data_IF_758657784578
#
_entry.id   IF_758657784578
#
_cell.length_a   1.000
_cell.length_b   1.000
_cell.length_c   1.000
_cell.angle_alpha   90.00
_cell.angle_beta   90.00
_cell.angle_gamma   90.00
#
_symmetry.space_group_name_H-M   'P 1'
#
loop_
_entity.id
_entity.type
_entity.pdbx_description
1 polymer ?
#
# COMPACT_ATOMS: atom_id res chain seq x y z
N UNK A 1 22.84 3.58 -11.78
CA UNK A 1 22.08 4.60 -12.53
C UNK A 1 21.15 5.39 -11.55
N UNK A 2 20.86 6.66 -11.61
CA UNK A 2 20.31 7.73 -10.31
C UNK A 2 18.67 7.45 -10.87
N UNK A 3 17.67 7.51 -9.70
CA UNK A 3 16.44 6.99 -9.53
C UNK A 3 15.93 8.01 -10.14
N UNK A 4 14.50 7.60 -10.28
CA UNK A 4 13.11 8.20 -10.64
C UNK A 4 11.95 7.39 -9.83
N UNK A 5 11.71 7.68 -8.58
CA UNK A 5 10.76 6.88 -8.04
C UNK A 5 9.63 8.44 -8.10
N UNK A 6 9.73 9.73 -8.88
CA UNK A 6 8.71 10.80 -8.40
C UNK A 6 8.46 11.13 -9.39
N UNK A 7 7.43 10.48 -10.05
CA UNK A 7 6.80 11.36 -11.17
C UNK A 7 5.66 10.17 -12.12
N UNK A 8 5.18 9.67 -11.03
CA UNK A 8 3.89 9.71 -10.89
C UNK A 8 2.30 10.33 -10.92
N UNK A 9 1.95 10.90 -11.60
CA UNK A 9 1.29 11.91 -11.32
C UNK A 9 0.06 11.04 -10.51
N UNK A 10 -1.30 11.97 -10.25
CA UNK A 10 -2.74 11.55 -9.61
C UNK A 10 -2.96 10.51 -11.03
N UNK A 11 -4.05 10.02 -10.97
CA UNK A 11 -4.88 8.99 -11.63
C UNK A 11 -5.10 9.12 -12.82
N UNK A 12 -3.85 9.94 -13.88
CA UNK A 12 -3.87 10.20 -15.28
C UNK A 12 -4.14 11.81 -15.22
N UNK A 13 -3.59 12.13 -14.70
CA UNK A 13 -4.10 13.74 -14.34
C UNK A 13 -2.92 14.30 -14.22
N UNK A 14 -1.69 14.13 -14.39
CA UNK A 14 -0.10 14.46 -14.49
C UNK A 14 0.43 14.79 -13.19
N UNK A 15 1.51 15.41 -13.10
CA UNK A 15 2.24 15.82 -11.81
C UNK A 15 1.79 17.10 -11.26
N UNK A 16 0.54 17.19 -10.79
CA UNK A 16 0.63 19.15 -10.94
C UNK A 16 1.07 19.37 -8.90
N UNK A 17 1.86 18.30 -8.17
CA UNK A 17 2.83 18.95 -7.02
C UNK A 17 3.45 20.66 -7.16
N UNK A 18 3.57 21.20 -8.36
CA UNK A 18 4.15 21.87 -8.73
C UNK A 18 3.29 23.14 -9.24
N UNK A 19 2.25 22.78 -9.46
CA UNK A 19 1.15 23.85 -10.22
C UNK A 19 0.84 24.69 -9.27
N UNK A 20 0.73 26.05 -10.04
CA UNK A 20 -0.30 27.21 -9.26
C UNK A 20 -1.88 27.11 -9.95
N UNK A 21 -1.91 26.28 -10.71
CA UNK A 21 -3.68 26.45 -10.68
C UNK A 21 -4.31 26.09 -8.84
N UNK A 22 -5.55 26.46 -9.30
CA UNK A 22 -6.52 26.23 -7.83
C UNK A 22 -6.45 24.80 -7.91
N UNK A 23 -6.84 24.38 -6.73
CA UNK A 23 -6.91 22.91 -6.30
C UNK A 23 -8.33 22.97 -5.57
N UNK A 24 -9.34 21.84 -5.07
CA UNK A 24 -10.10 21.88 -4.18
C UNK A 24 -9.65 21.47 -2.58
N UNK A 25 -10.17 22.46 -1.55
CA UNK A 25 -9.68 22.46 -0.23
C UNK A 25 -9.96 20.82 0.12
N UNK A 26 -9.01 20.16 0.58
CA UNK A 26 -8.86 18.95 1.12
C UNK A 26 -8.72 19.09 2.78
N UNK A 27 -8.36 19.82 3.19
CA UNK A 27 -8.04 20.72 4.79
C UNK A 27 -9.14 19.99 5.73
N UNK A 28 -9.17 18.99 6.57
CA UNK A 28 -9.44 18.21 7.45
C UNK A 28 -9.90 16.78 7.53
N UNK A 29 -10.79 16.14 8.71
CA UNK A 29 -10.40 15.24 9.19
C UNK A 29 -11.76 14.14 8.51
N UNK A 30 -10.95 12.92 7.90
CA UNK A 30 -11.92 12.49 7.15
C UNK A 30 -12.24 10.60 7.48
N UNK A 31 -13.49 10.22 7.50
CA UNK A 31 -14.27 9.14 7.75
C UNK A 31 -13.75 8.30 6.86
N UNK A 32 -13.09 6.98 6.97
CA UNK A 32 -12.95 6.34 5.21
C UNK A 32 -13.27 4.87 5.33
N UNK A 33 -14.32 4.69 5.16
CA UNK A 33 -15.08 3.02 4.79
C UNK A 33 -14.54 2.42 3.94
N UNK A 34 -14.18 0.97 4.65
CA UNK A 34 -13.56 0.11 3.44
C UNK A 34 -15.09 -0.85 2.42
N UNK A 35 -14.43 -1.66 1.59
CA UNK A 35 -15.41 -2.57 0.94
C UNK A 35 -15.00 -3.73 1.54
N UNK A 36 -15.64 -4.53 1.60
CA UNK A 36 -15.47 -5.85 2.18
C UNK A 36 -14.73 -7.13 1.31
N UNK A 37 -14.21 -6.29 0.09
CA UNK A 37 -13.75 -7.30 -0.51
C UNK A 37 -12.13 -7.27 -1.05
N UNK A 38 -11.25 -7.47 -1.23
CA UNK A 38 -9.99 -7.30 -1.28
C UNK A 38 -9.48 -8.44 -2.94
N UNK A 39 -9.27 -7.33 -3.99
CA UNK A 39 -9.11 -7.60 -5.40
C UNK A 39 -7.11 -8.03 -5.01
N UNK A 40 -7.17 -9.37 -5.88
CA UNK A 40 -5.67 -9.99 -6.38
C UNK A 40 -5.44 -10.38 -7.86
N UNK A 41 -4.14 -9.74 -7.94
CA UNK A 41 -3.90 -9.94 -8.86
C UNK A 41 -2.43 -10.62 -9.36
N UNK A 42 -2.25 -11.61 -9.78
CA UNK A 42 -0.68 -11.81 -9.28
C UNK A 42 -0.41 -12.04 -10.93
N UNK A 43 0.72 -11.74 -11.42
CA UNK A 43 1.19 -11.66 -12.68
C UNK A 43 2.55 -12.46 -13.04
N UNK A 44 2.78 -13.99 -13.51
CA UNK A 44 3.81 -14.71 -13.79
C UNK A 44 4.10 -14.89 -14.88
N UNK A 45 5.30 -14.40 -15.54
CA UNK A 45 5.91 -14.67 -16.92
C UNK A 45 4.61 -13.82 -18.00
N UNK A 46 4.54 -12.95 -17.33
CA UNK A 46 3.85 -12.06 -18.51
C UNK A 46 2.35 -13.10 -18.85
N UNK A 47 1.68 -13.63 -18.29
CA UNK A 47 0.34 -14.19 -17.82
C UNK A 47 -0.36 -13.34 -16.58
N UNK A 48 -1.49 -13.01 -16.31
CA UNK A 48 -2.30 -12.03 -15.40
C UNK A 48 -3.02 -13.45 -14.69
N UNK A 49 -3.42 -13.43 -13.27
CA UNK A 49 -4.33 -13.69 -12.87
C UNK A 49 -5.24 -13.21 -11.68
N UNK A 50 -6.35 -13.40 -11.78
CA UNK A 50 -7.25 -12.29 -10.58
C UNK A 50 -7.97 -13.23 -9.99
N UNK A 51 -7.82 -13.03 -9.14
CA UNK A 51 -8.74 -13.39 -7.63
C UNK A 51 -9.34 -12.62 -6.84
N UNK A 52 -10.29 -12.69 -5.82
CA UNK A 52 -11.08 -12.01 -4.87
C UNK A 52 -11.30 -12.63 -3.43
N UNK A 53 -10.46 -11.96 -2.06
CA UNK A 53 -10.63 -12.61 -1.26
C UNK A 53 -11.44 -11.84 -0.23
N UNK A 54 -11.63 -12.48 0.98
CA UNK A 54 -13.09 -11.32 2.09
C UNK A 54 -11.81 -10.37 2.54
N UNK A 55 -12.22 -9.65 3.41
CA UNK A 55 -11.65 -8.51 4.16
C UNK A 55 -10.63 -8.94 5.13
N UNK A 56 -10.93 -10.44 5.51
CA UNK A 56 -10.16 -11.02 6.11
C UNK A 56 -8.52 -11.29 5.93
N UNK A 57 -8.63 -11.32 4.70
CA UNK A 57 -8.25 -12.33 3.05
C UNK A 57 -7.99 -13.55 3.01
N UNK A 58 -7.35 -14.39 2.71
CA UNK A 58 -7.24 -15.98 2.55
C UNK A 58 -6.41 -16.76 1.47
N UNK A 59 -6.77 -17.84 1.07
CA UNK A 59 -6.03 -18.50 0.14
C UNK A 59 -6.10 -18.30 -1.12
N UNK A 60 -5.61 -18.18 -1.96
CA UNK A 60 -5.89 -17.90 -3.50
C UNK A 60 -4.45 -18.94 -4.45
N UNK A 61 -5.45 -20.12 -5.35
CA UNK A 61 -4.93 -20.77 -5.85
C UNK A 61 -4.68 -20.31 -7.20
N UNK A 62 -3.88 -20.55 -7.69
CA UNK A 62 -3.92 -20.06 -9.71
C UNK A 62 -2.83 -21.58 -10.12
N UNK A 63 -3.30 -22.12 -11.59
CA UNK A 63 -2.60 -22.84 -12.22
C UNK A 63 -1.47 -21.88 -13.23
N UNK A 64 -0.33 -21.90 -13.03
CA UNK A 64 0.51 -21.58 -13.69
C UNK A 64 1.25 -22.81 -14.84
N UNK A 65 1.09 -23.09 -15.80
CA UNK A 65 1.83 -24.07 -16.46
C UNK A 65 1.57 -25.89 -16.07
N UNK A 66 0.12 -25.86 -15.40
CA UNK A 66 -0.09 -27.13 -15.22
C UNK A 66 0.28 -27.44 -13.89
N UNK A 67 1.48 -26.71 -13.18
CA UNK A 67 1.35 -26.37 -11.92
C UNK A 67 0.64 -25.36 -10.61
N UNK A 68 -0.22 -25.98 -10.20
CA UNK A 68 -0.69 -25.44 -9.26
C UNK A 68 0.15 -24.45 -8.35
N UNK A 69 -0.01 -23.03 -7.79
CA UNK A 69 0.39 -22.43 -6.62
C UNK A 69 -0.20 -21.17 -6.32
N UNK A 70 0.02 -22.05 -4.80
CA UNK A 70 -0.99 -21.12 -3.65
C UNK A 70 -0.51 -19.86 -2.77
N UNK A 71 -1.17 -19.06 -2.75
CA UNK A 71 -0.74 -17.59 -2.20
C UNK A 71 -2.13 -17.86 -0.72
N UNK A 72 -1.78 -17.69 0.30
CA UNK A 72 -2.03 -16.88 1.57
C UNK A 72 -1.73 -15.53 1.79
N UNK A 73 -2.89 -14.70 2.05
CA UNK A 73 -2.82 -13.47 2.91
C UNK A 73 -3.94 -13.91 3.96
N UNK A 74 -3.08 -13.44 5.06
CA UNK A 74 -3.81 -13.35 6.22
C UNK A 74 -3.70 -12.26 7.07
N UNK A 75 -4.80 -11.30 6.96
CA UNK A 75 -4.94 -10.55 7.61
C UNK A 75 -5.04 -10.13 9.03
N UNK A 76 -4.88 -11.00 10.14
CA UNK A 76 -4.75 -11.35 11.22
C UNK A 76 -3.47 -11.69 12.16
N UNK A 77 -2.18 -11.37 11.34
CA UNK A 77 -1.05 -11.34 11.30
C UNK A 77 -0.68 -10.32 11.12
N UNK A 78 0.27 -9.99 12.57
CA UNK A 78 0.80 -8.76 12.65
C UNK A 78 2.05 -8.12 11.96
N UNK A 79 2.88 -9.59 11.32
CA UNK A 79 3.42 -9.18 10.05
C UNK A 79 3.22 -8.30 8.77
N UNK A 80 1.93 -9.07 7.92
CA UNK A 80 1.01 -8.60 6.92
C UNK A 80 0.47 -7.13 7.02
N UNK A 81 1.04 -6.42 6.16
CA UNK A 81 0.32 -4.82 6.40
C UNK A 81 -1.06 -5.36 5.34
N UNK A 82 -2.20 -5.19 5.72
CA UNK A 82 -3.31 -4.90 5.18
C UNK A 82 -3.64 -3.79 4.38
N UNK A 83 -4.58 -3.22 3.30
CA UNK A 83 -4.81 -2.70 2.78
C UNK A 83 -5.57 -1.24 4.51
N UNK A 84 -6.41 -1.70 5.03
CA UNK A 84 -6.85 -1.13 5.90
C UNK A 84 -5.74 -0.31 7.21
N UNK A 85 -4.69 -0.94 7.14
CA UNK A 85 -3.68 -0.76 8.22
C UNK A 85 -2.93 0.21 7.16
N UNK A 86 -2.50 0.01 5.83
CA UNK A 86 -1.82 1.39 5.23
C UNK A 86 -2.70 2.68 4.82
N UNK A 87 -3.98 2.24 4.95
CA UNK A 87 -4.88 3.66 5.12
C UNK A 87 -5.69 3.34 6.67
N UNK A 88 -5.65 4.55 7.13
CA UNK A 88 -6.45 4.04 7.93
C UNK A 88 -7.90 4.44 8.25
N UNK A 89 -8.99 4.05 8.83
CA UNK A 89 -10.36 4.32 8.68
C UNK A 89 -11.23 6.34 9.12
N UNK A 90 -9.59 6.50 9.99
CA UNK A 90 -9.47 7.93 10.12
C UNK A 90 -8.59 8.61 9.76
N UNK A 91 -8.67 9.37 8.44
CA UNK A 91 -7.05 9.84 8.27
C UNK A 91 -7.28 12.07 8.61
N UNK A 92 -5.88 12.52 8.53
CA UNK A 92 -6.27 14.25 8.34
C UNK A 92 -5.45 14.65 7.64
N UNK A 93 -6.14 15.76 6.56
CA UNK A 93 -5.63 15.88 5.36
C UNK A 93 -4.98 17.59 6.07
N UNK A 94 -4.29 17.87 4.92
CA UNK A 94 -4.05 19.17 5.17
C UNK A 94 -3.10 19.95 3.87
N UNK A 95 -3.53 21.33 3.43
CA UNK A 95 -2.87 22.01 2.37
C UNK A 95 -1.68 23.09 3.08
N UNK A 96 -0.89 22.78 3.40
CA UNK A 96 0.21 24.47 3.88
C UNK A 96 0.74 25.10 3.13
N UNK A 97 -0.08 24.96 1.78
CA UNK A 97 0.88 26.40 1.32
C UNK A 97 0.13 26.68 0.38
N UNK A 98 -0.97 28.01 -0.15
CA UNK A 98 -1.57 28.38 -0.48
C UNK A 98 -1.46 28.39 -2.14
N UNK A 99 0.32 28.74 -2.23
CA UNK A 99 0.75 28.83 -3.44
C UNK A 99 0.87 27.67 -4.48
N UNK A 100 0.66 26.44 -3.63
CA UNK A 100 0.70 24.90 -4.52
C UNK A 100 -0.63 23.94 -3.75
N UNK A 101 -1.92 24.27 -4.32
CA UNK A 101 -3.00 24.09 -3.38
C UNK A 101 -2.94 21.97 -3.41
N UNK A 102 -2.59 21.73 -5.24
CA UNK A 102 -2.20 20.53 -5.17
C UNK A 102 -0.99 19.35 -4.35
N UNK A 103 -0.80 19.97 -3.48
CA UNK A 103 0.14 19.04 -2.01
C UNK A 103 -0.46 19.59 -1.12
N UNK A 104 -1.10 17.85 -0.33
CA UNK A 104 -1.52 17.44 -0.07
C UNK A 104 -0.92 16.41 0.91
N UNK A 105 -0.84 16.89 1.88
CA UNK A 105 -0.27 15.83 3.58
C UNK A 105 -1.16 15.55 3.83
N UNK A 106 -0.71 13.92 3.98
CA UNK A 106 -1.68 13.03 5.62
C UNK A 106 -1.04 12.75 6.54
N UNK A 107 -1.52 13.00 7.72
CA UNK A 107 -0.74 11.95 8.61
C UNK A 107 -1.34 10.84 8.96
N UNK A 108 -0.17 9.52 9.20
CA UNK A 108 -0.39 8.84 8.75
C UNK A 108 0.43 7.93 9.85
N UNK A 109 -0.55 6.95 11.16
CA UNK A 109 0.00 6.00 12.03
C UNK A 109 1.09 4.99 11.90
N UNK A 110 2.62 5.35 11.52
CA UNK A 110 3.83 4.27 11.51
C UNK A 110 3.86 3.57 12.37
N UNK A 111 4.60 2.35 12.67
CA UNK A 111 4.93 1.33 13.30
C UNK A 111 6.15 1.88 13.37
N UNK A 112 7.19 2.42 14.70
CA UNK A 112 8.19 2.38 14.49
C UNK A 112 9.06 1.61 15.36
N UNK A 113 10.74 0.68 15.80
CA UNK A 113 10.88 0.27 16.78
C UNK A 113 12.29 1.75 17.06
N UNK A 114 11.32 1.64 18.60
CA UNK A 114 11.91 2.29 19.43
C UNK A 114 13.46 2.12 19.41
N UNK A 115 14.30 0.48 19.95
CA UNK A 115 15.51 0.11 19.85
C UNK A 115 15.78 0.20 18.58
N UNK A 116 17.26 -0.88 18.86
CA UNK A 116 18.09 -1.27 17.90
C UNK A 116 17.49 -2.51 16.97
N UNK A 117 17.38 -2.61 15.34
CA UNK A 117 17.05 -4.16 15.21
C UNK A 117 18.27 -4.85 15.17
N UNK A 118 18.51 -6.04 15.80
CA UNK A 118 19.46 -6.69 15.74
C UNK A 118 18.61 -8.28 15.41
N UNK A 119 19.94 -9.17 15.24
CA UNK A 119 19.85 -10.14 14.76
C UNK A 119 19.17 -10.82 15.96
N UNK A 120 17.94 -12.06 15.64
CA UNK A 120 16.95 -12.82 16.79
C UNK A 120 17.76 -13.82 17.67
N UNK A 121 17.36 -14.13 19.25
CA UNK A 121 18.44 -14.70 19.16
C UNK A 121 18.13 -15.95 18.93
N UNK A 122 19.03 -17.31 19.06
CA UNK A 122 19.54 -18.32 18.80
C UNK A 122 18.36 -19.23 19.24
N UNK A 123 17.59 -20.32 18.29
CA UNK A 123 16.60 -21.11 18.27
C UNK A 123 15.31 -20.33 18.36
N UNK A 124 15.13 -18.72 18.32
CA UNK A 124 14.04 -18.15 18.13
C UNK A 124 13.50 -17.60 16.59
N UNK A 125 14.83 -18.10 16.17
CA UNK A 125 14.62 -17.59 14.43
C UNK A 125 15.07 -19.43 13.95
N UNK A 126 14.40 -19.21 12.47
CA UNK A 126 14.54 -20.52 11.84
C UNK A 126 13.04 -21.72 11.47
N UNK A 127 13.36 -22.76 10.46
CA UNK A 127 12.26 -22.93 10.10
C UNK A 127 11.45 -23.89 11.58
N UNK A 128 9.74 -23.29 11.19
CA UNK A 128 9.00 -23.57 11.96
C UNK A 128 8.77 -22.75 13.35
N UNK A 129 9.54 -21.28 13.16
CA UNK A 129 9.62 -20.75 14.37
C UNK A 129 8.35 -19.22 13.81
N UNK A 130 8.04 -18.21 14.70
CA UNK A 130 7.72 -17.08 13.79
C UNK A 130 8.31 -16.16 13.03
N UNK A 131 9.91 -16.24 13.14
CA UNK A 131 10.94 -15.67 12.53
C UNK A 131 11.29 -16.87 11.50
N UNK A 132 11.17 -17.74 10.77
CA UNK A 132 11.62 -18.41 10.08
C UNK A 132 13.11 -18.28 9.19
N UNK A 133 13.20 -17.15 9.28
CA UNK A 133 14.07 -15.74 8.04
C UNK A 133 15.38 -15.48 8.92
N UNK A 134 15.37 -14.92 10.14
CA UNK A 134 16.20 -14.67 11.33
C UNK A 134 16.21 -13.29 10.84
N UNK A 135 15.22 -12.73 10.32
CA UNK A 135 14.92 -10.64 10.33
C UNK A 135 15.40 -10.59 11.55
N UNK A 136 16.03 -9.19 11.26
CA UNK A 136 16.59 -8.64 12.78
C UNK A 136 15.05 -7.91 13.70
N UNK A 137 15.15 -8.69 14.76
CA UNK A 137 13.91 -7.92 15.48
C UNK A 137 14.52 -6.80 16.39
N UNK A 138 13.42 -6.24 16.83
CA UNK A 138 13.24 -5.10 18.06
C UNK A 138 13.68 -5.10 18.65
N UNK A 139 14.83 -4.77 19.53
CA UNK A 139 15.15 -5.04 20.67
C UNK A 139 14.30 -3.93 21.59
N UNK A 140 13.67 -2.69 20.94
CA UNK A 140 13.05 -1.79 21.82
C UNK A 140 11.27 -2.17 22.03
N UNK A 141 10.68 -1.22 22.37
CA UNK A 141 9.01 -1.22 22.09
C UNK A 141 9.02 -0.62 20.86
N UNK A 142 7.52 -1.23 20.01
CA UNK A 142 7.21 -0.93 18.88
C UNK A 142 6.51 0.28 19.15
N UNK A 143 6.40 1.13 18.70
CA UNK A 143 5.50 2.64 18.81
C UNK A 143 4.74 2.94 17.71
N UNK A 144 3.52 2.98 17.98
CA UNK A 144 2.81 3.80 17.08
C UNK A 144 3.12 5.62 16.71
N UNK A 145 3.38 5.90 15.44
CA UNK A 145 3.87 7.65 15.58
C UNK A 145 3.49 7.83 14.37
N UNK A 146 2.96 9.45 14.21
CA UNK A 146 2.32 9.90 13.10
C UNK A 146 3.27 10.38 12.69
N UNK A 147 3.55 9.96 11.33
CA UNK A 147 4.23 10.52 10.36
C UNK A 147 3.50 11.21 9.45
N UNK A 148 4.32 12.06 8.15
CA UNK A 148 3.88 12.91 7.19
C UNK A 148 3.56 12.13 6.33
N UNK A 149 2.70 12.13 5.10
CA UNK A 149 2.56 11.13 3.92
C UNK A 149 2.17 12.34 3.09
N UNK A 150 3.38 12.51 1.73
CA UNK A 150 2.78 12.96 0.53
C UNK A 150 1.81 12.74 -0.18
N UNK A 151 0.86 13.59 -0.59
CA UNK A 151 -0.09 13.39 -2.05
C UNK A 151 -0.21 14.55 -2.73
N UNK A 152 -0.62 13.99 -4.02
CA UNK A 152 -0.78 14.71 -5.13
C UNK A 152 -2.09 14.87 -5.87
N UNK A 153 -2.90 16.26 -5.61
CA UNK A 153 -3.86 16.48 -6.38
C UNK A 153 -3.98 16.58 -7.71
N UNK A 154 -4.55 16.07 -8.76
CA UNK A 154 -4.20 15.93 -10.51
C UNK A 154 -4.54 17.64 -10.89
N UNK A 155 -4.36 17.90 -11.84
CA UNK A 155 -3.98 19.07 -12.35
C UNK A 155 -5.91 19.87 -12.47
N UNK A 156 -6.13 18.64 -12.81
CA UNK A 156 -8.26 18.65 -12.51
C UNK A 156 -8.45 19.32 -10.90
N UNK A 157 -7.90 18.91 -10.14
CA UNK A 157 -8.36 18.83 -9.19
C UNK A 157 -9.37 17.86 -8.78
N UNK A 158 -9.46 17.00 -9.47
CA UNK A 158 -10.88 16.09 -9.60
C UNK A 158 -9.80 14.35 -8.74
N UNK A 159 -9.49 14.17 -8.71
CA UNK A 159 -7.91 13.19 -8.78
C UNK A 159 -7.01 12.99 -7.73
N UNK A 160 -6.93 12.58 -6.59
CA UNK A 160 -5.42 12.40 -6.16
C UNK A 160 -4.93 11.04 -6.17
N UNK A 161 -3.29 11.17 -5.95
CA UNK A 161 -2.63 10.20 -5.60
C UNK A 161 -2.17 10.09 -3.99
N UNK A 162 -2.02 9.44 -3.03
CA UNK A 162 -1.01 9.35 -2.10
C UNK A 162 0.06 8.13 -1.90
N UNK A 163 1.33 8.23 -1.59
CA UNK A 163 2.19 7.12 -1.13
C UNK A 163 2.21 6.61 0.01
N UNK A 164 1.82 5.70 0.33
CA UNK A 164 1.09 5.67 1.73
C UNK A 164 3.14 4.65 2.66
N UNK A 165 3.77 4.39 1.66
CA UNK A 165 5.50 3.88 1.81
C UNK A 165 5.19 2.96 0.84
N UNK A 166 7.29 2.99 0.72
CA UNK A 166 7.26 1.89 -0.05
C UNK A 166 7.95 0.83 1.07
N UNK A 167 8.02 -0.25 0.99
CA UNK A 167 9.13 -1.22 2.13
C UNK A 167 9.62 -2.26 1.78
N UNK A 168 10.69 -2.81 1.87
CA UNK A 168 11.55 -4.27 1.66
C UNK A 168 10.77 -5.31 2.46
N UNK A 169 10.11 -6.47 1.79
CA UNK A 169 9.89 -7.54 2.78
C UNK A 169 10.93 -8.67 2.23
N UNK A 170 11.76 -8.59 3.15
CA UNK A 170 12.76 -10.25 3.41
C UNK A 170 12.53 -11.38 3.83
N UNK A 171 11.98 -12.44 3.58
CA UNK A 171 12.15 -13.54 4.49
C UNK A 171 13.35 -14.56 4.20
N UNK A 172 14.35 -14.01 4.65
CA UNK A 172 15.63 -14.76 4.35
C UNK A 172 16.34 -15.39 3.23
N UNK A 173 15.94 -16.16 2.20
CA UNK A 173 16.18 -16.48 1.01
C UNK A 173 16.48 -15.47 0.10
N UNK A 174 17.65 -14.94 0.49
CA UNK A 174 18.19 -14.12 -0.84
C UNK A 174 17.14 -13.10 -1.60
N UNK A 175 16.01 -13.13 -1.42
CA UNK A 175 15.09 -11.97 -2.57
C UNK A 175 14.53 -10.68 -1.19
N UNK A 176 14.26 -9.82 -2.62
CA UNK A 176 13.79 -8.78 -1.87
C UNK A 176 12.73 -8.45 -3.00
N UNK A 177 11.36 -8.39 -2.05
CA UNK A 177 10.07 -7.68 -2.38
C UNK A 177 10.43 -6.28 -2.25
N UNK A 178 10.15 -5.39 -3.37
CA UNK A 178 9.98 -4.11 -3.19
C UNK A 178 8.19 -3.94 -2.96
N UNK A 179 7.97 -3.67 -1.63
CA UNK A 179 6.71 -3.26 -1.47
C UNK A 179 6.26 -1.89 -1.96
N UNK A 180 5.26 -1.36 -2.11
CA UNK A 180 4.69 -0.36 -2.79
C UNK A 180 3.17 -0.13 -2.04
N UNK A 181 2.98 1.06 -1.93
CA UNK A 181 1.63 1.43 -1.69
C UNK A 181 1.29 2.75 -1.73
N UNK A 182 -0.53 2.66 -2.15
CA UNK A 182 -0.82 3.84 -2.79
C UNK A 182 -2.15 4.04 -2.35
N UNK A 183 -2.66 5.13 -2.12
CA UNK A 183 -4.07 5.18 -2.39
C UNK A 183 -4.37 6.56 -3.61
N UNK A 184 -5.40 6.07 -4.23
CA UNK A 184 -5.84 6.71 -5.21
C UNK A 184 -7.53 6.83 -4.98
N UNK A 185 -8.09 8.17 -5.08
CA UNK A 185 -9.78 8.12 -5.41
C UNK A 185 -9.64 9.44 -6.15
N UNK A 186 -11.30 9.39 -6.59
CA UNK A 186 -11.99 10.68 -7.12
C UNK A 186 -12.31 11.67 -5.58
N UNK A 187 -12.34 12.90 -5.87
CA UNK A 187 -13.23 14.11 -5.14
C UNK A 187 -14.54 14.00 -5.39
N UNK A 188 -15.81 13.71 -4.28
CA UNK A 188 -16.79 14.33 -4.62
C UNK A 188 -16.70 16.47 -4.00
N UNK A 189 -17.26 17.02 -4.69
CA UNK A 189 -16.55 18.85 -4.55
C UNK A 189 -17.72 19.24 -4.87
N UNK A 190 -17.68 20.66 -3.91
CA UNK A 190 -18.53 21.97 -3.68
C UNK A 190 -17.70 22.91 -4.11
N UNK A 191 -18.65 24.06 -4.73
CA UNK A 191 -17.98 25.01 -5.38
C UNK A 191 -17.16 24.93 -6.19
N UNK A 192 -16.14 26.37 -7.07
CA UNK A 192 -15.44 26.25 -7.59
C UNK A 192 -13.82 26.98 -7.75
N UNK A 193 -13.05 26.60 -8.31
CA UNK A 193 -11.94 27.29 -8.80
C UNK A 193 -12.18 28.80 -8.76
N UNK A 194 -13.08 29.14 -9.96
CA UNK A 194 -13.46 30.62 -10.27
C UNK A 194 -14.25 31.35 -8.75
N UNK A 195 -14.99 30.48 -8.09
CA UNK A 195 -15.42 30.85 -6.87
C UNK A 195 -15.01 31.46 -5.82
N UNK A 196 -13.84 30.81 -5.82
CA UNK A 196 -12.52 30.80 -4.61
C UNK A 196 -13.29 29.80 -3.60
N UNK A 197 -14.13 29.07 -3.47
CA UNK A 197 -14.86 27.80 -2.79
C UNK A 197 -14.70 26.84 -2.95
N UNK A 198 -14.24 26.14 -3.84
CA UNK A 198 -14.01 24.81 -3.75
C UNK A 198 -13.24 23.98 -3.14
N UNK A 199 -13.98 23.09 -2.65
CA UNK A 199 -13.87 22.27 -1.52
C UNK A 199 -14.22 20.80 -2.18
N UNK A 200 -13.52 19.80 -1.39
CA UNK A 200 -13.90 18.37 -1.32
C UNK A 200 -14.48 17.97 -0.53
N UNK A 201 -15.43 17.33 -0.28
CA UNK A 201 -16.42 16.89 1.07
C UNK A 201 -16.22 15.52 0.56
N UNK A 202 -16.04 14.63 -0.36
CA UNK A 202 -16.26 13.51 -0.14
C UNK A 202 -14.69 12.41 -1.35
N UNK A 203 -14.60 11.20 -0.70
CA UNK A 203 -14.16 10.90 -1.47
C UNK A 203 -14.26 9.66 -2.60
N UNK A 204 -14.61 8.97 -3.95
CA UNK A 204 -15.41 8.27 -4.13
C UNK A 204 -14.29 7.53 -5.37
N UNK A 205 -14.60 6.19 -5.45
CA UNK A 205 -14.02 5.35 -6.09
C UNK A 205 -12.45 5.09 -5.77
N UNK A 206 -12.46 4.99 -4.40
CA UNK A 206 -11.00 5.19 -3.88
C UNK A 206 -10.58 3.25 -3.83
N UNK A 207 -9.37 3.30 -4.01
CA UNK A 207 -8.39 2.23 -4.11
C UNK A 207 -7.24 2.31 -3.60
N UNK A 208 -7.11 1.28 -2.06
CA UNK A 208 -5.91 1.49 -2.12
C UNK A 208 -5.51 -0.10 -2.90
N UNK A 209 -3.77 0.55 -2.82
CA UNK A 209 -2.60 -0.67 -3.53
C UNK A 209 -1.67 -1.22 -2.83
N UNK A 210 -1.60 -2.26 -2.70
CA UNK A 210 -0.03 -2.68 -2.30
C UNK A 210 0.12 -3.41 -3.06
N UNK A 211 1.12 -3.53 -3.55
CA UNK A 211 1.81 -4.38 -4.73
C UNK A 211 3.15 -4.41 -4.19
N UNK A 212 3.37 -5.51 -4.52
CA UNK A 212 5.21 -6.67 -3.99
C UNK A 212 5.11 -7.23 -5.41
N UNK A 213 6.73 -6.59 -5.88
CA UNK A 213 7.43 -6.97 -7.16
C UNK A 213 8.66 -7.56 -6.76
N UNK A 214 9.51 -8.29 -6.92
CA UNK A 214 10.64 -8.80 -7.08
C UNK A 214 11.28 -9.70 -7.64
N UNK A 215 12.71 -10.65 -7.35
CA UNK A 215 13.17 -10.98 -8.13
C UNK A 215 12.41 -12.91 -8.01
N UNK A 216 11.94 -12.59 -6.82
CA UNK A 216 11.13 -14.29 -6.78
C UNK A 216 9.64 -13.51 -5.80
N UNK A 217 8.71 -14.53 -6.47
CA UNK A 217 7.56 -14.08 -5.85
C UNK A 217 7.12 -15.73 -5.26
N UNK A 218 6.76 -15.73 -3.94
CA UNK A 218 6.53 -16.92 -2.82
C UNK A 218 5.33 -17.10 -3.70
N UNK A 219 5.24 -19.15 -3.78
CA UNK A 219 3.99 -19.84 -4.14
C UNK A 219 3.82 -20.78 -3.23
N UNK A 220 3.63 -20.49 -1.85
CA UNK A 220 3.45 -21.55 -0.83
C UNK A 220 4.85 -22.74 -1.07
N UNK A 221 4.14 -24.27 -1.16
CA UNK A 221 4.96 -25.33 -1.43
C UNK A 221 4.35 -26.27 -2.46
N UNK A 222 4.80 -25.82 -3.95
CA UNK A 222 3.82 -26.34 -5.33
C UNK A 222 4.19 -27.69 -5.34
N UNK A 223 5.36 -28.24 -4.86
CA UNK A 223 5.42 -29.82 -5.02
C UNK A 223 5.34 -30.69 -4.09
N UNK A 224 4.81 -30.08 -2.78
CA UNK A 224 4.35 -30.12 -1.33
C UNK A 224 5.37 -31.29 -0.51
N UNK A 225 6.46 -30.86 -0.98
CA UNK A 225 7.79 -30.83 -0.19
C UNK A 225 8.35 -30.92 0.60
N UNK A 226 6.99 -29.72 1.61
CA UNK A 226 7.19 -29.81 2.97
C UNK A 226 8.37 -28.52 2.67
N UNK A 227 8.88 -27.60 1.42
CA UNK A 227 9.63 -26.45 1.65
C UNK A 227 9.06 -25.49 1.10
N UNK A 228 9.67 -23.94 0.97
CA UNK A 228 8.63 -22.63 0.17
C UNK A 228 9.68 -22.57 -0.94
N UNK A 229 9.23 -22.58 -2.10
CA UNK A 229 9.64 -22.01 -3.14
C UNK A 229 9.58 -20.83 -3.71
N UNK A 230 10.55 -20.70 -4.22
CA UNK A 230 10.83 -19.10 -4.92
C UNK A 230 10.54 -19.33 -6.46
N UNK A 231 8.79 -18.99 -6.97
CA UNK A 231 8.47 -19.49 -8.16
C UNK A 231 8.79 -18.49 -9.39
N UNK A 232 9.19 -17.39 -9.49
CA UNK A 232 9.78 -16.72 -10.92
C UNK A 232 10.52 -15.64 -10.27
N UNK A 233 11.69 -15.40 -11.36
CA UNK A 233 11.89 -14.20 -11.76
C UNK A 233 11.04 -12.73 -12.78
N UNK A 234 10.25 -12.27 -11.87
CA UNK A 234 9.75 -11.08 -12.90
C UNK A 234 8.15 -11.44 -12.08
N UNK A 235 7.92 -11.65 -11.50
CA UNK A 235 6.52 -12.45 -10.62
C UNK A 235 6.18 -10.79 -10.27
N UNK A 236 4.76 -10.46 -10.02
CA UNK A 236 4.27 -9.53 -9.10
C UNK A 236 2.98 -10.01 -8.61
N UNK A 237 2.97 -9.03 -7.29
CA UNK A 237 1.39 -9.24 -6.73
C UNK A 237 0.79 -8.14 -6.34
N UNK A 238 -0.53 -7.78 -6.31
CA UNK A 238 -0.72 -6.83 -5.63
C UNK A 238 -2.33 -6.89 -5.44
N UNK A 239 -2.59 -6.19 -4.57
CA UNK A 239 -3.61 -5.98 -3.62
C UNK A 239 -4.20 -5.17 -3.59
N UNK A 240 -5.96 -4.75 -3.85
CA UNK A 240 -6.38 -4.03 -4.00
C UNK A 240 -7.74 -3.82 -3.09
N UNK A 241 -8.28 -2.75 -2.48
CA UNK A 241 -9.70 -2.61 -1.77
C UNK A 241 -9.87 -1.32 -2.00
N UNK A 242 -11.23 -1.83 -2.08
CA UNK A 242 -12.06 -0.16 -2.70
C UNK A 242 -12.51 0.47 -1.41
N UNK A 243 -12.41 1.92 -1.45
CA UNK A 243 -13.01 2.57 -0.18
C UNK A 243 -13.89 4.13 -1.21
N UNK A 244 -14.68 4.47 0.14
CA UNK A 244 -14.90 5.34 0.39
C UNK A 244 -14.71 6.46 1.02
N UNK A 245 -14.57 7.75 1.32
CA UNK A 245 -14.49 8.47 2.23
C UNK A 245 -15.68 10.27 2.79
N UNK A 246 -15.80 10.65 3.39
CA UNK A 246 -16.47 11.63 3.79
C UNK A 246 -15.55 12.74 4.57
N UNK A 247 -15.61 13.82 4.45
CA UNK A 247 -14.98 15.17 5.34
C UNK A 247 -15.96 15.28 6.50
N UNK A 248 -15.53 15.03 7.68
CA UNK A 248 -16.03 15.87 9.03
C UNK A 248 -16.39 17.54 8.94
#
# INVERSE_FOLDING_TARGET
MLGLPLLMGAQGDGCAANSRSPAPDVTGTWDVAYDDLIGVEITIGGSTYTSELGAQGGTVTIDHQGHPITFDLDCARPEILCPSEAWPTEITAEQRNQAFEHRMIVTLPVQACSGQLVAPEAGTCGAGTDNPDCDDVCTGEVTVRPTETFGVIGESGQTFRLYLGGGFATNGLNCALFGWSVADADFDTIGSSAGGDWEAIGMDNGVVTLGYAGGCLWAGDPDDDGTIEALALGASIKFTTGFTADKR
#
